data_IF_744950640506
#
_entry.id   IF_744950640506
#
_cell.length_a   1.000
_cell.length_b   1.000
_cell.length_c   1.000
_cell.angle_alpha   90.00
_cell.angle_beta   90.00
_cell.angle_gamma   90.00
#
_symmetry.space_group_name_H-M   'P 1'
#
loop_
_entity.id
_entity.type
_entity.pdbx_description
1 polymer ?
#
# COMPACT_ATOMS: atom_id res chain seq x y z
N UNK A 1 -6.77 29.84 6.06
CA UNK A 1 -5.88 28.87 6.83
C UNK A 1 -4.89 27.96 5.58
N UNK A 2 -3.73 27.99 5.22
CA UNK A 2 -3.57 26.94 4.29
C UNK A 2 -3.43 25.60 4.82
N UNK A 3 -4.27 24.97 4.16
CA UNK A 3 -3.96 23.16 4.75
C UNK A 3 -2.83 23.09 4.33
N UNK A 4 -2.00 22.81 5.16
CA UNK A 4 -0.56 22.36 5.61
C UNK A 4 -0.66 20.94 5.66
N UNK A 5 -0.73 20.60 4.09
CA UNK A 5 -0.57 18.97 3.47
C UNK A 5 0.31 18.66 3.48
N UNK A 6 0.60 17.98 4.55
CA UNK A 6 2.00 17.35 5.03
C UNK A 6 1.65 15.94 3.49
N UNK A 7 2.78 15.91 2.79
CA UNK A 7 2.91 15.36 1.38
C UNK A 7 3.40 13.90 2.02
N UNK A 8 2.71 12.38 0.91
CA UNK A 8 2.75 11.47 1.75
C UNK A 8 2.38 11.14 3.39
N UNK A 9 1.35 11.71 3.76
CA UNK A 9 0.43 11.02 4.30
C UNK A 9 -0.57 10.13 3.73
N UNK A 10 -1.04 8.95 3.47
CA UNK A 10 -2.16 8.43 3.28
C UNK A 10 -3.22 8.52 4.46
N UNK A 11 -3.86 9.84 3.93
CA UNK A 11 -5.00 10.44 5.45
C UNK A 11 -5.90 8.96 5.68
N UNK A 12 -6.22 8.82 6.73
CA UNK A 12 -6.82 7.81 7.51
C UNK A 12 -8.34 7.81 7.08
N UNK A 13 -8.30 8.74 6.18
CA UNK A 13 -9.49 9.28 5.34
C UNK A 13 -9.71 8.09 4.48
N UNK A 14 -8.50 8.03 3.43
CA UNK A 14 -7.70 7.31 2.71
C UNK A 14 -8.01 5.42 2.95
N UNK A 15 -8.04 5.32 3.96
CA UNK A 15 -7.70 3.92 4.72
C UNK A 15 -9.01 2.83 4.09
N UNK A 16 -9.70 3.09 4.50
CA UNK A 16 -11.68 2.62 4.05
C UNK A 16 -11.56 2.04 2.26
N UNK A 17 -10.63 2.77 2.00
CA UNK A 17 -10.34 2.58 0.56
C UNK A 17 -9.71 1.35 -0.10
N UNK A 18 -9.02 1.12 1.21
CA UNK A 18 -7.74 0.16 0.93
C UNK A 18 -8.35 -1.57 1.32
N UNK A 19 -9.53 -1.58 1.51
CA UNK A 19 -9.92 -2.92 2.02
C UNK A 19 -10.22 -3.50 0.68
N UNK A 20 -11.10 -3.19 -0.44
CA UNK A 20 -11.17 -3.68 -1.79
C UNK A 20 -9.62 -4.17 -2.33
N UNK A 21 -8.47 -4.40 -1.56
CA UNK A 21 -7.73 -5.03 -1.80
C UNK A 21 -6.08 -5.60 -1.35
N UNK A 22 -5.62 -6.89 -1.85
CA UNK A 22 -5.35 -7.64 -1.11
C UNK A 22 -4.18 -7.59 -1.81
N UNK A 23 -2.83 -8.52 -0.72
CA UNK A 23 -1.47 -8.40 -1.39
C UNK A 23 -1.44 -9.85 -1.74
N UNK A 24 -1.16 -10.14 -2.74
CA UNK A 24 -0.50 -11.30 -3.89
C UNK A 24 0.70 -11.68 -3.13
N UNK A 25 0.96 -13.10 -3.18
CA UNK A 25 2.91 -13.74 -3.04
C UNK A 25 3.52 -12.84 -3.31
N UNK A 26 3.14 -12.80 -4.28
CA UNK A 26 4.56 -11.42 -5.32
C UNK A 26 4.59 -10.68 -4.33
N UNK A 27 3.56 -9.71 -4.50
CA UNK A 27 3.59 -8.49 -3.41
C UNK A 27 4.40 -8.84 -2.13
N UNK A 28 3.89 -9.62 -1.21
CA UNK A 28 4.95 -10.61 -0.08
C UNK A 28 6.74 -10.37 -0.74
N UNK A 29 6.76 -11.11 -1.43
CA UNK A 29 8.22 -11.04 -1.54
C UNK A 29 8.71 -9.77 -2.12
N UNK A 30 8.03 -8.84 -3.12
CA UNK A 30 8.44 -7.38 -3.13
C UNK A 30 8.83 -6.85 -1.92
N UNK A 31 8.06 -6.96 -0.92
CA UNK A 31 7.76 -6.42 0.36
C UNK A 31 8.65 -6.54 1.19
N UNK A 32 9.15 -8.29 1.57
CA UNK A 32 10.55 -8.54 1.92
C UNK A 32 12.00 -8.33 0.87
N UNK A 33 11.73 -7.89 -0.08
CA UNK A 33 12.77 -7.28 -1.12
C UNK A 33 13.44 -6.35 -0.58
N UNK A 34 12.13 -5.05 -0.61
CA UNK A 34 12.60 -3.26 -0.19
C UNK A 34 13.04 -3.74 0.94
N UNK A 35 12.48 -4.22 1.69
CA UNK A 35 12.91 -4.38 3.57
C UNK A 35 14.24 -4.44 3.91
N UNK A 36 14.67 -5.70 3.07
CA UNK A 36 16.05 -6.17 3.04
C UNK A 36 17.39 -5.08 2.75
N UNK A 37 16.57 -4.72 1.39
CA UNK A 37 17.38 -3.03 0.56
C UNK A 37 17.48 -1.64 2.15
N UNK A 38 16.43 -1.31 2.34
CA UNK A 38 16.56 -0.66 3.25
C UNK A 38 17.12 -1.00 5.09
N UNK A 39 17.07 -1.97 5.53
CA UNK A 39 17.60 -2.16 6.42
C UNK A 39 18.91 -3.46 6.81
N UNK A 40 19.02 -4.15 5.80
CA UNK A 40 20.33 -5.04 5.56
C UNK A 40 21.24 -4.32 4.68
N UNK A 41 20.64 -4.21 3.71
CA UNK A 41 21.85 -3.32 2.86
C UNK A 41 22.25 -2.09 2.78
N UNK A 42 21.69 -1.02 3.53
CA UNK A 42 21.32 0.30 3.78
C UNK A 42 21.34 1.19 2.76
N UNK A 43 20.69 0.66 1.33
CA UNK A 43 20.31 1.28 0.36
C UNK A 43 19.22 2.74 0.21
N UNK A 44 19.70 3.70 0.11
CA UNK A 44 18.51 4.58 0.15
C UNK A 44 17.42 4.50 -1.53
N UNK A 45 16.45 4.38 -1.04
CA UNK A 45 15.82 4.15 -2.01
C UNK A 45 14.80 5.51 -2.66
N UNK A 46 14.10 5.31 -3.73
CA UNK A 46 13.32 6.07 -4.71
C UNK A 46 12.16 6.31 -3.91
N UNK A 47 11.64 7.42 -3.92
CA UNK A 47 10.29 7.58 -3.43
C UNK A 47 9.17 6.91 -4.21
N UNK A 48 9.22 6.59 -5.19
CA UNK A 48 8.35 5.30 -5.65
C UNK A 48 8.74 4.34 -5.38
N UNK A 49 9.82 3.94 -4.80
CA UNK A 49 9.71 2.25 -4.31
C UNK A 49 8.82 2.24 -2.38
N UNK A 50 9.32 3.65 -1.85
CA UNK A 50 9.48 3.59 -0.52
C UNK A 50 7.36 4.31 -0.86
N UNK A 51 6.71 4.74 -1.05
CA UNK A 51 5.78 4.80 -1.97
C UNK A 51 4.81 3.43 -1.76
N UNK A 52 5.31 2.30 -2.77
CA UNK A 52 4.91 1.19 -2.69
C UNK A 52 4.80 0.58 -1.77
N UNK A 53 5.93 0.30 -1.52
CA UNK A 53 5.69 -0.40 0.32
C UNK A 53 4.86 0.36 1.77
N UNK A 54 4.75 1.33 1.46
CA UNK A 54 4.07 1.76 2.52
C UNK A 54 2.55 1.70 1.71
N UNK A 55 1.81 1.73 0.59
CA UNK A 55 0.85 1.26 0.30
C UNK A 55 1.05 -0.02 0.46
N UNK A 56 1.85 -1.19 0.31
CA UNK A 56 1.40 -2.86 0.71
C UNK A 56 1.86 -3.12 2.21
N UNK A 57 2.53 -2.46 2.88
CA UNK A 57 2.18 -2.23 4.19
C UNK A 57 0.84 -2.04 5.27
N UNK A 58 0.08 -0.55 4.80
CA UNK A 58 -1.10 -0.89 4.89
C UNK A 58 -2.32 -1.58 4.19
N UNK A 59 -2.45 -1.84 3.05
CA UNK A 59 -3.16 -2.79 3.00
C UNK A 59 -2.77 -4.29 3.54
N UNK A 60 -1.71 -4.37 3.78
CA UNK A 60 -1.49 -5.53 5.11
C UNK A 60 -2.34 -5.69 6.39
N UNK A 61 -1.82 -4.35 6.44
CA UNK A 61 -2.63 -4.04 8.13
C UNK A 61 -4.10 -4.22 7.82
N UNK A 62 -4.36 -3.48 6.92
CA UNK A 62 -6.36 -3.77 6.95
C UNK A 62 -6.51 -5.14 6.24
N UNK A 63 -6.01 -6.42 6.10
CA UNK A 63 -6.41 -7.35 5.75
C UNK A 63 -5.94 -8.43 7.25
N UNK A 64 -5.06 -8.14 7.82
CA UNK A 64 -4.26 -9.06 8.69
C UNK A 64 -4.90 -8.55 10.57
N UNK A 65 -5.39 -7.43 10.19
CA UNK A 65 -5.79 -6.33 11.39
C UNK A 65 -4.21 -6.60 12.53
N UNK A 66 -3.55 -6.98 11.90
CA UNK A 66 -1.83 -6.45 12.55
C UNK A 66 -1.62 -5.48 12.77
N UNK A 67 -1.27 -4.79 13.63
CA UNK A 67 -0.87 -2.65 13.58
C UNK A 67 0.92 -3.32 14.08
N UNK A 68 1.68 -4.50 14.25
CA UNK A 68 2.73 -5.00 13.67
C UNK A 68 3.80 -4.19 12.67
N UNK A 69 2.80 -3.62 11.39
CA UNK A 69 3.32 -2.85 10.51
C UNK A 69 3.90 -1.80 10.69
N UNK A 70 2.49 -1.09 11.90
CA UNK A 70 2.89 0.13 12.12
C UNK A 70 3.62 1.08 12.14
N UNK A 71 4.37 0.25 13.23
CA UNK A 71 6.33 1.23 13.37
C UNK A 71 6.93 1.23 12.10
N UNK A 72 6.91 -0.19 10.89
CA UNK A 72 7.48 -0.32 9.78
C UNK A 72 6.78 1.09 9.02
N UNK A 73 5.37 1.32 8.74
CA UNK A 73 4.78 2.35 8.17
C UNK A 73 4.91 3.80 8.62
N UNK A 74 5.54 3.81 9.82
CA UNK A 74 5.72 5.18 10.15
C UNK A 74 7.14 5.32 10.01
N UNK A 75 8.26 4.73 9.99
CA UNK A 75 9.32 4.65 9.64
C UNK A 75 9.39 5.10 7.94
N UNK A 76 9.16 4.20 7.12
CA UNK A 76 8.91 4.38 5.65
C UNK A 76 8.39 5.88 5.20
N UNK A 77 7.40 5.98 6.18
CA UNK A 77 6.73 7.60 5.98
C UNK A 77 7.67 8.58 6.37
N UNK A 78 8.67 8.21 7.11
CA UNK A 78 9.57 9.00 7.38
C UNK A 78 10.36 9.41 6.34
N UNK A 79 11.03 8.39 6.22
CA UNK A 79 11.98 7.99 5.13
C UNK A 79 11.58 9.00 4.02
N UNK A 80 10.10 9.00 3.63
CA UNK A 80 9.34 9.33 2.37
C UNK A 80 8.97 11.14 2.60
N UNK A 81 9.06 11.63 3.61
CA UNK A 81 9.11 12.59 4.06
C UNK A 81 10.24 13.87 3.71
N UNK A 82 11.44 13.45 3.08
CA UNK A 82 12.52 14.03 2.45
C UNK A 82 11.89 14.41 0.88
N UNK A 83 11.20 13.81 0.41
CA UNK A 83 11.02 14.25 -1.15
C UNK A 83 9.47 15.04 -1.46
N UNK A 84 9.31 15.84 0.21
CA UNK A 84 8.26 16.62 -0.44
C UNK A 84 6.73 16.59 -1.07
N UNK A 85 6.59 14.86 -0.55
CA UNK A 85 5.55 13.73 -0.84
C UNK A 85 4.66 13.74 -1.75
N UNK A 86 3.69 13.21 -2.03
CA UNK A 86 3.18 12.47 -2.75
C UNK A 86 1.42 13.16 -3.38
N UNK A 87 1.18 13.37 -4.44
CA UNK A 87 -0.09 14.00 -4.69
C UNK A 87 -0.95 12.47 -4.94
N UNK A 88 -2.75 12.78 -4.71
CA UNK A 88 -3.39 11.05 -4.71
C UNK A 88 -3.55 10.62 -5.87
N UNK A 89 -3.16 11.42 -6.80
CA UNK A 89 -3.02 10.91 -8.26
C UNK A 89 -1.94 10.09 -8.76
N UNK A 90 -0.62 10.35 -7.90
CA UNK A 90 0.47 9.51 -7.86
C UNK A 90 -0.02 8.24 -7.17
N UNK A 91 -0.01 8.28 -6.15
CA UNK A 91 -0.85 6.88 -5.22
C UNK A 91 -1.58 6.00 -6.30
N UNK A 92 -2.97 6.69 -6.46
CA UNK A 92 -4.02 6.10 -7.55
C UNK A 92 -3.00 5.47 -8.46
N UNK A 93 -1.66 6.08 -9.10
CA UNK A 93 -0.89 5.53 -10.27
C UNK A 93 0.16 4.74 -9.62
N UNK A 94 0.04 4.60 -8.88
CA UNK A 94 1.07 3.16 -7.86
C UNK A 94 -0.14 1.91 -7.33
N UNK A 95 -1.06 2.10 -7.61
CA UNK A 95 -1.81 1.52 -6.95
C UNK A 95 -2.51 0.78 -8.55
N UNK A 96 -2.71 1.37 -9.35
CA UNK A 96 -3.03 0.96 -10.82
C UNK A 96 -1.77 0.00 -11.35
N UNK A 97 -0.17 0.36 -11.28
CA UNK A 97 1.03 -0.22 -11.24
C UNK A 97 0.86 -1.40 -10.38
N UNK A 98 0.57 -1.72 -9.29
CA UNK A 98 0.99 -2.43 -8.64
C UNK A 98 0.19 -3.98 -8.79
N UNK A 99 -1.08 -3.39 -9.40
CA UNK A 99 -2.22 -4.56 -9.90
C UNK A 99 -1.68 -4.81 -11.06
N UNK A 100 -1.27 -4.04 -12.16
CA UNK A 100 -0.55 -4.81 -12.83
C UNK A 100 0.62 -5.97 -13.18
N UNK A 101 1.30 -5.36 -11.94
CA UNK A 101 2.61 -6.18 -11.98
C UNK A 101 2.43 -7.39 -11.03
N UNK A 102 1.10 -7.62 -10.62
CA UNK A 102 -0.02 -8.58 -9.95
C UNK A 102 1.10 -8.56 -8.45
N UNK A 103 1.11 -7.32 -8.00
CA UNK A 103 1.39 -6.82 -6.29
C UNK A 103 0.05 -7.04 -5.63
N UNK A 104 -0.84 -6.57 -6.35
CA UNK A 104 -2.28 -6.69 -5.65
C UNK A 104 -3.20 -6.99 -6.44
N UNK A 105 -4.18 -7.46 -5.91
CA UNK A 105 -5.70 -8.06 -5.86
C UNK A 105 -6.77 -7.58 -5.75
N UNK A 106 -7.98 -7.70 -6.23
CA UNK A 106 -9.32 -7.22 -5.52
C UNK A 106 -9.42 -8.29 -4.56
N UNK A 107 -9.85 -7.34 -3.06
CA UNK A 107 -9.80 -8.26 -2.34
C UNK A 107 -11.98 -8.58 -2.63
N UNK A 108 -12.30 -9.86 -2.98
CA UNK A 108 -13.57 -10.38 -3.08
C UNK A 108 -14.63 -9.93 -1.83
N UNK A 109 -14.29 -10.05 -0.37
CA UNK A 109 -14.87 -9.48 0.63
C UNK A 109 -15.77 -8.12 0.20
N UNK A 110 -15.09 -7.50 0.00
CA UNK A 110 -15.17 -6.05 0.18
C UNK A 110 -15.42 -5.29 -1.57
N UNK A 111 -15.20 -6.42 -2.42
CA UNK A 111 -15.18 -5.66 -3.73
C UNK A 111 -16.74 -6.17 -4.28
N UNK A 112 -17.78 -5.13 -4.60
CA UNK A 112 -19.13 -5.75 -4.44
C UNK A 112 -18.88 -6.40 -5.97
N UNK A 113 -18.58 -6.36 -7.19
CA UNK A 113 -18.73 -7.02 -8.36
C UNK A 113 -17.99 -8.47 -8.08
N UNK A 114 -17.00 -8.30 -7.78
CA UNK A 114 -16.39 -9.73 -7.10
C UNK A 114 -17.20 -11.15 -6.29
N UNK A 115 -17.70 -9.97 -5.55
CA UNK A 115 -18.60 -10.84 -4.39
C UNK A 115 -19.92 -10.95 -5.13
N UNK A 116 -20.31 -10.05 -6.02
CA UNK A 116 -21.56 -10.89 -6.70
C UNK A 116 -21.39 -11.88 -7.66
N UNK A 117 -19.93 -12.03 -8.29
CA UNK A 117 -20.17 -12.76 -9.20
C UNK A 117 -19.21 -14.55 -8.58
N UNK A 118 -18.81 -14.29 -7.48
CA UNK A 118 -18.36 -15.60 -6.77
C UNK A 118 -19.48 -16.25 -6.11
N UNK A 119 -20.41 -15.38 -5.94
CA UNK A 119 -21.53 -15.99 -5.30
C UNK A 119 -22.75 -16.88 -6.05
N UNK A 120 -22.55 -16.35 -7.78
CA UNK A 120 -23.26 -16.44 -8.89
C UNK A 120 -22.30 -17.26 -9.36
N UNK A 121 -21.54 -18.22 -8.85
CA UNK A 121 -20.53 -19.63 -9.49
C UNK A 121 -20.90 -20.60 -8.30
N UNK A 122 -21.22 -20.25 -7.05
CA UNK A 122 -21.39 -21.36 -6.18
C UNK A 122 -22.43 -21.61 -6.45
N UNK A 123 -23.55 -21.17 -7.04
CA UNK A 123 -25.21 -22.03 -7.54
C UNK A 123 -25.11 -22.18 -8.35
#
# INVERSE_FOLDING_TARGET
MEKNTLPYHIQLEDYPKLFKYKITRHGFYYMEEIISQIYLEGKELSMYRLVQLGILLRVNMCQTMKTDNETLFQDVSKKAIKYGGVEPEYVSYCIKNMILRGLLDSNPKYDNRIANDLHRLEK
#
